data_IF_321663927340
#
_entry.id   IF_321663927340
#
_cell.length_a   1.000
_cell.length_b   1.000
_cell.length_c   1.000
_cell.angle_alpha   90.00
_cell.angle_beta   90.00
_cell.angle_gamma   90.00
#
_symmetry.space_group_name_H-M   'P 1'
#
loop_
_entity.id
_entity.type
_entity.pdbx_description
1 polymer ?
#
# COMPACT_ATOMS: atom_id res chain seq x y z
N UNK A 1 -20.07 1.30 19.33
CA UNK A 1 -19.64 2.00 19.73
C UNK A 1 -18.37 2.82 18.89
N UNK A 2 -19.02 3.93 18.56
CA UNK A 2 -18.35 4.94 17.25
C UNK A 2 -16.62 4.63 16.91
N UNK A 3 -15.94 4.49 16.15
CA UNK A 3 -14.75 4.11 16.31
C UNK A 3 -14.05 6.24 15.73
N UNK A 4 -13.09 6.77 16.65
CA UNK A 4 -12.94 7.55 16.34
C UNK A 4 -11.10 7.91 15.90
N UNK A 5 -11.01 8.99 14.79
CA UNK A 5 -9.49 8.59 14.38
C UNK A 5 -9.03 10.20 14.73
N UNK A 6 -7.23 10.24 15.40
CA UNK A 6 -6.83 11.38 15.60
C UNK A 6 -6.11 11.97 14.24
N UNK A 7 -6.23 12.86 13.83
CA UNK A 7 -5.66 13.85 12.32
C UNK A 7 -5.23 14.97 12.48
N UNK A 8 -4.18 15.16 12.72
CA UNK A 8 -3.36 16.49 13.24
C UNK A 8 -3.87 17.36 14.30
N UNK A 9 -4.27 16.19 15.38
CA UNK A 9 -4.89 16.70 16.91
C UNK A 9 -5.93 16.81 16.83
N UNK A 10 -7.11 16.95 15.96
CA UNK A 10 -8.42 16.72 15.66
C UNK A 10 -9.03 15.42 15.74
N UNK A 11 -10.16 15.34 16.57
CA UNK A 11 -10.47 13.78 16.40
C UNK A 11 -11.71 14.07 15.64
N UNK A 12 -12.41 12.71 14.96
CA UNK A 12 -13.05 12.60 13.88
C UNK A 12 -13.21 11.03 14.14
N UNK A 13 -15.36 11.59 14.14
CA UNK A 13 -15.98 9.54 13.53
C UNK A 13 -15.18 9.25 12.64
N UNK A 14 -14.70 8.40 12.71
CA UNK A 14 -14.14 7.22 11.20
C UNK A 14 -15.76 7.17 10.39
N UNK A 15 -16.46 7.20 10.45
CA UNK A 15 -17.63 7.19 10.00
C UNK A 15 -17.22 8.35 9.15
N UNK A 16 -17.14 9.86 9.21
CA UNK A 16 -17.12 10.95 8.59
C UNK A 16 -16.09 11.58 8.03
N UNK A 17 -14.69 10.83 8.58
CA UNK A 17 -13.48 10.26 7.66
C UNK A 17 -13.77 9.91 6.37
N UNK A 18 -14.33 8.25 6.35
CA UNK A 18 -14.36 7.44 5.22
C UNK A 18 -15.64 7.74 4.12
N UNK A 19 -16.40 8.93 4.63
CA UNK A 19 -17.60 9.62 3.60
C UNK A 19 -16.51 10.82 3.12
N UNK A 20 -15.49 11.35 3.35
CA UNK A 20 -15.08 12.45 2.65
C UNK A 20 -13.22 11.63 1.85
N UNK A 21 -13.12 10.79 2.34
CA UNK A 21 -11.70 10.26 1.79
C UNK A 21 -11.97 9.74 0.23
N UNK A 22 -11.09 10.43 -0.35
CA UNK A 22 -10.71 9.82 -1.96
C UNK A 22 -9.91 9.34 -2.06
N UNK A 23 -9.85 8.25 -2.57
CA UNK A 23 -8.39 7.15 -3.01
C UNK A 23 -8.15 7.62 -4.26
N UNK A 24 -7.03 7.70 -4.66
CA UNK A 24 -6.62 8.51 -6.51
C UNK A 24 -5.23 7.95 -6.61
N UNK A 25 -4.67 7.81 -7.48
CA UNK A 25 -3.17 7.85 -8.10
C UNK A 25 -2.72 8.73 -7.55
N UNK A 26 -1.20 8.83 -7.27
CA UNK A 26 -0.44 9.80 -7.06
C UNK A 26 -0.08 10.23 -8.33
N UNK A 27 0.59 11.46 -8.07
CA UNK A 27 0.92 12.08 -9.81
C UNK A 27 2.44 11.90 -9.71
N UNK A 28 3.08 12.17 -10.94
CA UNK A 28 4.47 12.18 -11.33
C UNK A 28 4.77 12.89 -9.98
N UNK A 29 4.62 13.82 -9.72
CA UNK A 29 5.21 15.05 -9.27
C UNK A 29 5.27 15.20 -7.38
N UNK A 30 4.13 14.29 -7.09
CA UNK A 30 3.66 13.95 -5.61
C UNK A 30 4.96 12.60 -5.48
N UNK A 31 5.51 11.85 -6.16
CA UNK A 31 5.75 10.66 -5.84
C UNK A 31 7.13 11.13 -5.13
N UNK A 32 7.53 12.06 -4.91
CA UNK A 32 9.08 12.25 -4.09
C UNK A 32 8.58 12.11 -2.56
N UNK A 33 7.31 13.18 -2.63
CA UNK A 33 6.83 13.20 -1.35
C UNK A 33 6.01 12.02 -0.62
N UNK A 34 5.47 10.75 -1.47
CA UNK A 34 4.82 9.81 -1.05
C UNK A 34 6.07 8.91 -0.48
N UNK A 35 7.35 8.75 -1.35
CA UNK A 35 8.52 8.14 -0.79
C UNK A 35 9.03 8.28 0.31
N UNK A 36 8.89 9.75 0.32
CA UNK A 36 9.35 10.59 1.75
C UNK A 36 8.93 10.25 2.96
N UNK A 37 7.47 9.92 2.69
CA UNK A 37 6.30 9.68 3.88
C UNK A 37 6.06 8.24 4.29
N UNK A 38 6.39 7.63 3.50
CA UNK A 38 6.29 5.63 4.09
C UNK A 38 7.62 5.60 4.65
N UNK A 39 8.79 6.33 3.91
CA UNK A 39 10.18 5.78 4.34
C UNK A 39 10.38 6.74 6.20
N UNK A 40 9.34 7.65 6.42
CA UNK A 40 9.57 8.20 7.65
C UNK A 40 8.21 7.66 8.70
N UNK A 41 6.98 7.24 8.11
CA UNK A 41 5.86 6.90 8.77
C UNK A 41 5.89 5.16 8.75
N UNK A 42 6.23 4.81 8.12
CA UNK A 42 6.14 3.11 7.77
C UNK A 42 6.80 2.54 8.73
N UNK A 43 6.44 1.77 9.86
CA UNK A 43 6.92 1.05 10.80
C UNK A 43 8.33 -0.29 10.23
N UNK A 44 8.01 -0.48 8.83
CA UNK A 44 9.47 -1.22 7.78
C UNK A 44 9.78 -0.17 7.31
N UNK A 45 9.69 1.01 6.79
CA UNK A 45 10.51 1.69 6.54
C UNK A 45 10.01 1.40 4.80
N UNK A 46 10.36 2.56 3.90
CA UNK A 46 10.52 2.04 2.46
C UNK A 46 11.57 1.45 1.87
N UNK A 47 12.29 0.73 1.76
CA UNK A 47 13.32 0.18 0.87
C UNK A 47 13.20 0.38 -0.49
N UNK A 48 12.72 -0.66 -0.85
CA UNK A 48 12.27 -0.57 -2.76
C UNK A 48 10.63 -1.52 -2.90
N UNK A 49 9.90 -0.71 -3.68
CA UNK A 49 8.81 -1.37 -4.27
C UNK A 49 9.19 -2.07 -5.61
N UNK A 50 8.98 -3.62 -5.62
CA UNK A 50 9.74 -4.09 -6.61
C UNK A 50 8.97 -4.12 -8.09
N UNK A 51 9.54 -4.31 -9.15
CA UNK A 51 8.84 -4.17 -10.58
C UNK A 51 8.00 -3.36 -10.60
N UNK A 52 6.83 -3.21 -11.27
CA UNK A 52 5.59 -2.36 -11.85
C UNK A 52 4.86 -1.91 -10.75
N UNK A 53 4.70 -0.46 -10.62
CA UNK A 53 4.51 -0.02 -9.15
C UNK A 53 3.53 0.89 -9.39
N UNK A 54 2.29 0.83 -8.33
CA UNK A 54 0.98 1.69 -8.23
C UNK A 54 0.81 2.30 -7.03
N UNK A 55 1.23 4.00 -7.11
CA UNK A 55 0.97 4.66 -5.72
C UNK A 55 0.11 4.93 -5.58
N UNK A 56 -0.70 5.14 -4.43
CA UNK A 56 -2.16 5.84 -4.10
C UNK A 56 -2.01 6.45 -2.66
N UNK A 57 -2.81 7.90 -2.90
CA UNK A 57 -2.81 8.37 -1.81
C UNK A 57 -4.25 8.44 -1.06
N UNK A 58 -4.49 8.05 -0.17
CA UNK A 58 -6.21 8.41 0.50
C UNK A 58 -5.85 9.98 0.77
N UNK A 59 -6.67 11.12 0.48
CA UNK A 59 -6.91 12.43 0.55
C UNK A 59 -7.98 12.69 0.99
N UNK A 60 -8.29 13.69 2.02
CA UNK A 60 -9.28 14.21 2.60
C UNK A 60 -9.34 15.92 2.48
N UNK A 61 -10.34 16.34 1.82
CA UNK A 61 -9.51 17.90 1.82
C UNK A 61 -8.87 18.22 1.45
N UNK A 62 -7.56 17.91 0.71
CA UNK A 62 -6.20 18.47 0.00
C UNK A 62 -5.31 17.55 0.86
N UNK A 63 -5.68 17.28 1.72
CA UNK A 63 -4.98 16.38 2.92
C UNK A 63 -4.55 15.36 2.99
N UNK A 64 -3.25 14.64 3.15
CA UNK A 64 -2.98 13.33 2.89
C UNK A 64 -3.33 12.47 3.78
N UNK A 65 -4.04 11.68 4.09
CA UNK A 65 -4.70 11.29 5.54
C UNK A 65 -3.89 9.25 5.57
N UNK A 66 -3.56 8.88 4.19
CA UNK A 66 -2.77 7.43 4.09
C UNK A 66 -2.14 7.28 2.90
N UNK A 67 -1.66 6.67 2.60
CA UNK A 67 -0.43 5.96 1.54
C UNK A 67 -0.53 4.49 1.17
N UNK A 68 -0.71 4.24 0.04
CA UNK A 68 -1.11 2.28 -0.31
C UNK A 68 -0.16 2.62 -1.71
N UNK A 69 1.02 1.70 -1.66
CA UNK A 69 1.55 1.43 -2.53
C UNK A 69 0.99 -0.18 -3.27
N UNK A 70 1.18 -0.25 -4.17
CA UNK A 70 0.81 -1.85 -5.05
C UNK A 70 2.42 -1.92 -5.75
N UNK A 71 2.60 -2.96 -5.89
CA UNK A 71 3.96 -3.64 -6.75
C UNK A 71 3.42 -4.88 -6.99
N UNK A 72 4.33 -5.74 -8.18
CA UNK A 72 4.75 -6.92 -8.71
C UNK A 72 4.25 -7.59 -7.55
N UNK A 73 3.88 -8.97 -7.63
CA UNK A 73 3.67 -10.13 -6.42
C UNK A 73 4.99 -10.83 -6.36
N UNK A 74 5.23 -11.13 -5.10
CA UNK A 74 5.91 -11.75 -4.57
C UNK A 74 5.92 -13.29 -4.77
N UNK A 75 7.49 -13.82 -5.35
CA UNK A 75 7.25 -14.85 -6.15
C UNK A 75 6.88 -16.04 -5.12
N UNK A 76 7.27 -16.19 -3.84
CA UNK A 76 7.12 -16.93 -3.03
C UNK A 76 5.89 -17.00 -1.85
N UNK A 77 4.61 -16.42 -2.69
CA UNK A 77 3.71 -16.67 -1.48
C UNK A 77 2.70 -18.26 -1.50
N UNK A 78 3.19 -18.99 -0.78
CA UNK A 78 2.24 -20.14 -0.92
C UNK A 78 0.82 -20.29 -0.85
N UNK A 79 0.72 -19.27 0.17
CA UNK A 79 -0.74 -19.69 1.09
C UNK A 79 -1.18 -18.70 -0.41
N UNK A 80 -0.85 -18.01 -1.10
CA UNK A 80 -1.51 -17.12 -2.08
C UNK A 80 -2.26 -18.10 -3.04
N UNK A 81 -1.27 -19.38 -3.48
CA UNK A 81 -1.51 -19.89 -4.59
C UNK A 81 -2.21 -21.38 -4.29
N UNK A 82 -2.41 -21.47 -2.82
CA UNK A 82 -3.11 -22.71 -2.30
C UNK A 82 -4.37 -21.72 -2.66
N UNK A 83 -4.62 -20.65 -2.05
CA UNK A 83 -6.19 -19.98 -1.92
C UNK A 83 -6.85 -19.78 -3.23
N UNK A 84 -6.12 -19.59 -4.55
CA UNK A 84 -6.59 -19.41 -5.34
C UNK A 84 -6.57 -20.77 -6.26
N UNK A 85 -6.09 -21.92 -5.59
CA UNK A 85 -5.89 -23.20 -6.62
C UNK A 85 -5.11 -23.10 -7.66
N UNK A 86 -4.17 -22.28 -7.04
CA UNK A 86 -3.41 -22.38 -8.60
C UNK A 86 -2.33 -24.37 -8.63
N UNK A 87 -1.83 -24.73 -9.34
CA UNK A 87 -0.97 -25.82 -9.75
C UNK A 87 0.82 -24.78 -9.76
N UNK A 88 1.80 -25.22 -9.80
CA UNK A 88 3.20 -24.46 -9.95
C UNK A 88 2.93 -23.95 -11.19
N UNK A 89 2.82 -24.61 -12.31
CA UNK A 89 2.36 -24.38 -13.43
C UNK A 89 1.95 -23.20 -13.84
N UNK A 90 0.12 -22.84 -13.61
CA UNK A 90 -0.58 -22.06 -13.41
C UNK A 90 0.05 -20.86 -12.62
N UNK A 91 0.85 -21.14 -11.65
CA UNK A 91 1.23 -19.77 -10.93
C UNK A 91 2.42 -19.03 -11.35
N UNK A 92 3.24 -19.91 -12.15
CA UNK A 92 4.45 -18.99 -13.04
C UNK A 92 3.81 -18.54 -14.30
N UNK A 93 2.37 -18.86 -14.88
CA UNK A 93 2.19 -18.06 -15.97
C UNK A 93 1.34 -17.23 -15.66
N UNK A 94 0.40 -17.20 -14.41
CA UNK A 94 -0.70 -16.42 -13.62
C UNK A 94 0.05 -14.77 -13.01
N UNK A 95 1.04 -15.35 -12.49
CA UNK A 95 1.61 -14.39 -11.12
C UNK A 95 1.99 -12.88 -11.94
N UNK A 96 2.10 -12.69 -13.21
CA UNK A 96 2.70 -11.38 -13.58
C UNK A 96 1.41 -10.66 -13.66
N UNK A 97 0.21 -10.99 -13.17
CA UNK A 97 -0.97 -10.93 -13.88
C UNK A 97 -1.59 -10.31 -12.63
N UNK A 98 -0.33 -10.65 -11.28
CA UNK A 98 -1.35 -9.89 -9.99
C UNK A 98 -0.39 -8.82 -8.93
N UNK A 99 -1.14 -7.80 -8.65
CA UNK A 99 -0.71 -6.97 -8.10
C UNK A 99 -0.42 -7.31 -6.67
N UNK A 100 -0.01 -6.86 -5.52
CA UNK A 100 0.44 -7.25 -4.01
C UNK A 100 0.73 -5.48 -3.17
N UNK A 101 0.02 -5.66 -2.53
CA UNK A 101 -0.06 -4.36 -1.63
C UNK A 101 2.06 -4.58 -0.96
N UNK A 102 2.86 -3.40 -1.14
CA UNK A 102 4.14 -3.03 -1.36
C UNK A 102 4.21 -3.08 0.15
N UNK A 103 4.23 -4.38 1.10
CA UNK A 103 4.39 -4.68 2.18
C UNK A 103 5.57 -5.28 2.58
N UNK A 104 6.80 -4.80 1.90
CA UNK A 104 8.07 -5.59 2.15
C UNK A 104 9.01 -5.48 3.18
N UNK A 105 9.35 -6.06 4.19
CA UNK A 105 10.33 -5.80 4.88
C UNK A 105 11.73 -5.78 4.45
N UNK A 106 12.53 -5.28 4.63
CA UNK A 106 13.52 -4.93 4.13
C UNK A 106 14.64 -5.95 4.52
N UNK A 107 15.49 -6.34 3.40
CA UNK A 107 16.51 -7.63 4.13
C UNK A 107 17.20 -7.01 5.20
N UNK A 108 17.14 -8.29 6.01
CA UNK A 108 18.28 -8.05 6.81
C UNK A 108 20.11 -7.31 6.17
N UNK A 109 20.43 -6.60 6.69
CA UNK A 109 22.22 -6.51 6.33
C UNK A 109 22.71 -7.49 6.61
N UNK A 110 23.74 -8.40 6.17
CA UNK A 110 24.47 -9.21 6.90
C UNK A 110 25.28 -8.61 8.09
#
# INVERSE_FOLDING_TARGET
MERTVVLDGERYAVSDVLRQVVVRPVRPEEAGRWKALIRERHYLGLHHLVGETILHVAEMDGRWVALVGWCSAALKVTVRARFIGWTAQQKQRRLKFIAQNGRQKAPRSP
#
